data_IF_452056195219
#
_entry.id   IF_452056195219
#
_cell.length_a   1.000
_cell.length_b   1.000
_cell.length_c   1.000
_cell.angle_alpha   90.00
_cell.angle_beta   90.00
_cell.angle_gamma   90.00
#
_symmetry.space_group_name_H-M   'P 1'
#
loop_
_entity.id
_entity.type
_entity.pdbx_description
1 polymer ?
#
# COMPACT_ATOMS: atom_id res chain seq x y z
N UNK A 1 -8.19 26.67 -7.41
CA UNK A 1 -7.68 24.80 -8.04
C UNK A 1 -8.93 24.35 -9.01
N UNK A 2 -8.66 24.36 -10.43
CA UNK A 2 -9.68 23.93 -11.27
C UNK A 2 -10.13 22.42 -10.74
N UNK A 3 -9.45 21.43 -10.06
CA UNK A 3 -9.86 20.23 -9.70
C UNK A 3 -10.54 20.47 -8.16
N UNK A 4 -11.17 21.69 -7.58
CA UNK A 4 -12.41 21.87 -6.50
C UNK A 4 -13.52 22.47 -6.73
N UNK A 5 -13.54 22.99 -8.30
CA UNK A 5 -14.10 24.04 -8.49
C UNK A 5 -15.77 23.99 -7.98
N UNK A 6 -16.32 22.82 -8.65
CA UNK A 6 -17.46 22.43 -8.25
C UNK A 6 -18.19 21.65 -7.09
N UNK A 7 -17.43 21.54 -5.51
CA UNK A 7 -16.89 21.14 -4.50
C UNK A 7 -17.55 22.25 -3.24
N UNK A 8 -18.32 21.83 -2.60
CA UNK A 8 -18.94 22.79 -1.58
C UNK A 8 -17.72 23.09 -0.70
N UNK A 9 -17.04 24.76 -0.24
CA UNK A 9 -16.11 25.25 0.34
C UNK A 9 -16.73 24.70 1.66
N UNK A 10 -15.16 24.08 2.59
CA UNK A 10 -15.33 23.86 3.98
C UNK A 10 -14.00 24.01 4.24
N UNK A 11 -13.36 23.51 5.58
CA UNK A 11 -12.31 23.28 6.47
C UNK A 11 -11.28 22.75 5.39
N UNK A 12 -12.08 21.34 4.76
CA UNK A 12 -11.18 20.62 4.21
C UNK A 12 -10.31 21.44 2.81
N UNK A 13 -10.26 22.58 2.59
CA UNK A 13 -9.69 23.40 1.58
C UNK A 13 -8.51 23.64 2.55
N UNK A 14 -8.52 24.03 4.01
CA UNK A 14 -7.75 24.91 4.49
C UNK A 14 -6.38 23.68 4.80
N UNK A 15 -7.13 22.41 5.49
CA UNK A 15 -6.37 21.51 6.49
C UNK A 15 -6.59 20.28 5.45
N UNK A 16 -5.80 19.10 6.11
CA UNK A 16 -6.16 17.76 5.57
C UNK A 16 -7.31 17.38 6.76
N UNK A 17 -8.39 17.20 6.06
CA UNK A 17 -9.60 16.53 6.31
C UNK A 17 -10.42 16.05 5.84
N UNK A 18 -10.42 15.00 5.21
CA UNK A 18 -11.44 14.48 4.17
C UNK A 18 -12.81 14.15 4.87
N UNK A 19 -13.07 13.91 5.98
CA UNK A 19 -14.17 13.92 6.35
C UNK A 19 -15.31 15.04 6.46
N UNK A 20 -14.70 16.33 6.33
CA UNK A 20 -15.53 17.96 6.28
C UNK A 20 -15.49 17.59 4.81
N UNK A 21 -14.53 17.11 3.60
CA UNK A 21 -14.68 16.72 2.37
C UNK A 21 -16.42 16.36 1.81
N UNK A 22 -16.50 15.18 2.75
CA UNK A 22 -17.51 13.85 2.42
C UNK A 22 -18.67 14.77 2.73
N UNK A 23 -18.77 15.26 4.33
CA UNK A 23 -19.78 15.89 4.98
C UNK A 23 -20.74 16.92 3.94
N UNK A 24 -19.77 17.50 3.35
CA UNK A 24 -19.83 18.71 2.90
C UNK A 24 -21.09 18.37 1.01
N UNK A 25 -20.06 17.33 0.53
CA UNK A 25 -20.03 16.98 -0.92
C UNK A 25 -20.76 15.81 -1.44
N UNK A 26 -21.22 14.80 -0.75
CA UNK A 26 -21.75 13.50 -0.41
C UNK A 26 -23.27 13.85 -1.22
N UNK A 27 -24.06 13.01 -1.97
CA UNK A 27 -25.23 12.74 -2.28
C UNK A 27 -25.90 12.21 -1.66
N UNK A 28 -27.09 12.08 -0.95
CA UNK A 28 -27.50 10.62 -0.42
C UNK A 28 -28.30 9.70 -1.21
N UNK A 29 -28.35 8.83 -1.48
CA UNK A 29 -29.02 7.96 -2.48
C UNK A 29 -29.79 6.55 -1.44
N UNK A 30 -30.78 7.34 -1.69
CA UNK A 30 -32.23 6.11 -0.91
C UNK A 30 -32.61 5.60 -1.91
N UNK A 31 -32.52 5.05 -3.44
CA UNK A 31 -33.37 4.86 -4.33
C UNK A 31 -32.99 3.34 -4.92
N UNK A 32 -32.96 2.63 -5.58
CA UNK A 32 -32.44 0.79 -5.68
C UNK A 32 -31.09 0.64 -6.58
N UNK A 33 -31.37 -0.31 -7.19
CA UNK A 33 -29.98 -1.29 -8.24
C UNK A 33 -30.55 -0.66 -9.32
N UNK A 34 -31.81 -0.31 -10.11
CA UNK A 34 -32.26 0.02 -11.14
C UNK A 34 -31.18 0.38 -12.12
N UNK A 35 -30.19 1.92 -11.28
CA UNK A 35 -29.23 2.43 -12.45
C UNK A 35 -28.43 1.79 -12.67
N UNK A 36 -27.64 0.34 -12.11
CA UNK A 36 -26.62 -0.11 -12.45
C UNK A 36 -26.33 -0.83 -13.54
N UNK A 37 -24.84 -0.31 -14.73
CA UNK A 37 -24.80 -0.86 -15.46
C UNK A 37 -23.95 -2.20 -15.56
N UNK A 38 -23.97 -3.21 -16.15
CA UNK A 38 -23.15 -4.58 -16.60
C UNK A 38 -22.00 -3.82 -17.09
N UNK A 39 -21.04 -5.08 -17.41
CA UNK A 39 -18.93 -5.11 -17.29
C UNK A 39 -19.11 -4.75 -18.84
N UNK A 40 -18.08 -3.84 -19.25
CA UNK A 40 -17.84 -3.37 -20.12
C UNK A 40 -17.22 -4.57 -20.98
N UNK A 41 -16.98 -4.68 -22.49
CA UNK A 41 -16.09 -5.86 -22.96
C UNK A 41 -14.73 -5.49 -22.47
N UNK A 42 -14.18 -4.68 -22.19
CA UNK A 42 -13.06 -4.45 -21.48
C UNK A 42 -12.61 -4.83 -20.05
N UNK A 43 -13.38 -4.47 -19.58
CA UNK A 43 -13.80 -5.37 -18.10
C UNK A 43 -14.25 -7.30 -18.21
N UNK A 44 -14.76 -7.49 -19.20
CA UNK A 44 -15.01 -8.95 -19.36
C UNK A 44 -13.60 -9.82 -20.03
N UNK A 45 -12.93 -9.02 -20.60
CA UNK A 45 -11.66 -10.04 -21.02
C UNK A 45 -10.65 -9.58 -20.36
N UNK A 46 -10.50 -8.40 -19.52
CA UNK A 46 -9.48 -8.75 -17.99
C UNK A 46 -9.35 -9.59 -17.38
N UNK A 47 -10.72 -9.70 -17.28
CA UNK A 47 -11.11 -10.55 -16.16
C UNK A 47 -11.23 -12.17 -16.46
N UNK A 48 -11.22 -12.55 -18.09
CA UNK A 48 -11.11 -13.79 -18.68
C UNK A 48 -10.09 -13.93 -18.62
N UNK A 49 -8.72 -13.40 -18.75
CA UNK A 49 -7.17 -13.64 -18.76
C UNK A 49 -6.80 -13.81 -17.27
N UNK A 50 -6.87 -12.82 -16.27
CA UNK A 50 -6.76 -13.25 -14.98
C UNK A 50 -7.66 -14.20 -14.56
N UNK A 51 -8.51 -14.44 -14.80
CA UNK A 51 -9.52 -16.10 -14.10
C UNK A 51 -8.69 -17.03 -14.86
N UNK A 52 -8.57 -17.01 -16.48
CA UNK A 52 -6.91 -18.11 -16.77
C UNK A 52 -5.55 -18.56 -15.99
N UNK A 53 -5.89 -17.55 -15.47
CA UNK A 53 -4.33 -17.14 -14.64
C UNK A 53 -4.90 -17.84 -12.97
N UNK A 54 -6.14 -17.41 -12.53
CA UNK A 54 -6.00 -18.24 -10.91
C UNK A 54 -6.34 -19.18 -11.10
N UNK A 55 -6.70 -19.80 -12.45
CA UNK A 55 -7.11 -21.44 -12.54
C UNK A 55 -5.66 -22.06 -12.57
N UNK A 56 -4.70 -21.81 -13.20
CA UNK A 56 -3.40 -21.99 -12.99
C UNK A 56 -2.63 -21.86 -11.59
N UNK A 57 -2.84 -20.80 -10.70
CA UNK A 57 -2.73 -20.66 -9.26
C UNK A 57 -3.43 -21.65 -8.45
N UNK A 58 -4.82 -22.28 -8.64
CA UNK A 58 -5.06 -23.04 -7.32
C UNK A 58 -4.66 -24.53 -7.65
N UNK A 59 -3.94 -24.74 -8.97
CA UNK A 59 -3.08 -25.95 -9.47
C UNK A 59 -1.82 -25.92 -8.61
N UNK A 60 -1.28 -24.83 -8.67
CA UNK A 60 0.04 -25.01 -8.28
C UNK A 60 0.96 -24.16 -7.00
N UNK A 61 -0.56 -23.43 -6.24
CA UNK A 61 -0.49 -22.66 -5.29
C UNK A 61 -0.22 -21.66 -4.82
N UNK A 62 0.51 -21.35 -5.76
CA UNK A 62 1.21 -19.95 -6.65
C UNK A 62 1.19 -19.63 -7.91
N UNK A 63 1.11 -18.30 -8.53
CA UNK A 63 1.37 -18.17 -10.35
C UNK A 63 2.44 -18.27 -10.34
N UNK A 64 3.55 -17.03 -9.83
CA UNK A 64 4.64 -16.73 -9.81
C UNK A 64 5.10 -16.05 -8.42
N UNK A 65 6.39 -15.88 -8.12
CA UNK A 65 6.88 -15.55 -6.96
C UNK A 65 8.49 -14.68 -7.36
N UNK A 66 8.80 -13.59 -6.87
CA UNK A 66 9.97 -12.46 -7.02
C UNK A 66 11.10 -13.71 -6.20
N UNK A 67 12.12 -13.28 -6.37
CA UNK A 67 13.09 -14.33 -5.83
C UNK A 67 14.63 -13.85 -5.58
N UNK A 68 14.66 -12.26 -6.08
CA UNK A 68 15.62 -11.52 -5.81
C UNK A 68 15.28 -9.91 -5.34
N UNK A 69 14.37 -8.93 -5.66
CA UNK A 69 14.20 -8.04 -5.16
C UNK A 69 12.98 -8.02 -4.40
N UNK A 70 13.92 -7.42 -2.82
CA UNK A 70 13.14 -6.93 -1.68
C UNK A 70 12.17 -5.93 -2.25
N UNK A 71 10.72 -6.05 -1.69
CA UNK A 71 9.41 -5.30 -2.14
C UNK A 71 10.00 -3.72 -1.35
N UNK A 72 9.64 -2.68 -2.26
CA UNK A 72 9.65 -1.27 -1.65
C UNK A 72 8.47 -0.55 -2.48
N UNK A 73 7.86 0.80 -2.22
CA UNK A 73 7.29 1.60 -2.95
C UNK A 73 7.49 1.41 -4.59
N UNK A 74 9.07 1.85 -5.04
CA UNK A 74 9.28 1.88 -6.29
C UNK A 74 10.32 1.29 -6.37
N UNK A 75 10.14 -0.44 -5.97
CA UNK A 75 11.39 -1.24 -6.56
C UNK A 75 10.90 -1.62 -7.52
N UNK A 76 10.01 -1.92 -7.84
CA UNK A 76 9.59 -2.69 -9.22
C UNK A 76 8.74 -0.98 -10.50
N UNK A 77 9.22 -1.62 -11.81
CA UNK A 77 8.50 -1.06 -12.22
C UNK A 77 7.10 -1.11 -12.68
N UNK A 78 6.21 -0.87 -14.06
CA UNK A 78 5.00 -0.69 -14.26
C UNK A 78 4.57 -2.15 -14.58
N UNK A 79 4.08 -2.96 -13.95
CA UNK A 79 3.01 -3.59 -14.36
C UNK A 79 1.80 -4.19 -14.39
N UNK A 80 1.19 -4.72 -15.95
CA UNK A 80 -0.52 -4.43 -16.27
C UNK A 80 -1.01 -5.96 -16.12
N UNK A 81 -2.16 -6.20 -16.99
CA UNK A 81 -2.67 -7.57 -17.03
C UNK A 81 -2.93 -6.92 -18.61
N UNK A 82 -3.15 -6.28 -19.33
CA UNK A 82 -3.27 -5.40 -20.32
C UNK A 82 -2.92 -4.01 -20.27
N UNK A 83 -2.68 -3.52 -20.84
CA UNK A 83 -2.26 -2.33 -21.22
C UNK A 83 -3.41 -1.01 -21.76
N UNK A 84 -3.49 -1.87 -22.40
CA UNK A 84 -4.73 -0.88 -24.27
C UNK A 84 -6.09 -1.10 -23.37
N UNK A 85 -6.62 -2.23 -22.79
CA UNK A 85 -7.87 -2.38 -21.61
C UNK A 85 -7.76 -1.46 -20.68
N UNK A 86 -6.91 -1.67 -19.89
CA UNK A 86 -7.18 -1.22 -18.46
C UNK A 86 -7.34 0.26 -18.44
N UNK A 87 -8.52 0.64 -17.29
CA UNK A 87 -9.01 2.45 -17.26
C UNK A 87 -8.12 2.39 -16.16
N UNK A 88 -7.84 1.33 -14.72
CA UNK A 88 -7.37 1.57 -13.68
C UNK A 88 -6.36 0.84 -13.69
N UNK A 89 -4.92 1.62 -12.95
CA UNK A 89 -3.85 0.13 -13.15
C UNK A 89 -2.95 0.39 -12.32
N UNK A 90 -2.23 -0.30 -11.98
CA UNK A 90 -1.07 -0.57 -11.14
C UNK A 90 -1.32 -2.28 -10.59
N UNK A 91 -0.21 -2.94 -10.31
CA UNK A 91 0.44 -4.27 -9.64
C UNK A 91 1.09 -4.12 -8.45
N UNK A 92 0.98 -5.25 -7.63
CA UNK A 92 2.55 -5.04 -6.75
C UNK A 92 3.68 -5.21 -7.21
N UNK A 93 3.95 -5.95 -8.44
CA UNK A 93 5.30 -6.71 -9.31
C UNK A 93 5.26 -6.10 -10.02
N UNK A 94 5.64 -6.24 -11.49
CA UNK A 94 6.09 -6.00 -12.96
C UNK A 94 5.22 -6.89 -13.33
N UNK A 95 4.41 -7.89 -13.24
CA UNK A 95 3.44 -8.75 -13.44
C UNK A 95 2.08 -8.96 -12.94
N UNK A 96 1.27 -9.48 -13.34
CA UNK A 96 -0.20 -10.21 -12.72
C UNK A 96 0.31 -11.46 -12.16
N UNK A 97 -0.49 -11.55 -11.08
CA UNK A 97 -0.07 -12.64 -9.70
C UNK A 97 0.86 -12.58 -9.36
N UNK A 98 2.18 -12.12 -9.54
CA UNK A 98 3.80 -12.61 -9.20
C UNK A 98 3.76 -12.16 -8.28
N UNK A 99 3.82 -12.50 -6.65
CA UNK A 99 4.17 -12.07 -5.55
C UNK A 99 5.11 -11.55 -5.18
N UNK A 100 5.54 -10.36 -4.51
CA UNK A 100 6.74 -9.95 -3.87
C UNK A 100 6.93 -10.66 -2.61
N UNK A 101 8.63 -10.23 -2.04
CA UNK A 101 9.34 -10.78 -1.36
C UNK A 101 9.70 -9.81 -0.28
N UNK A 102 9.05 -9.78 1.44
CA UNK A 102 9.67 -8.96 2.23
C UNK A 102 10.18 -9.14 3.46
N UNK A 103 11.50 -9.24 2.92
CA UNK A 103 12.74 -10.25 4.03
C UNK A 103 12.68 -9.14 5.27
N UNK A 104 12.17 -7.62 5.36
CA UNK A 104 12.55 -6.80 6.50
C UNK A 104 11.42 -7.74 7.19
N UNK A 105 10.43 -8.28 7.36
CA UNK A 105 9.29 -9.07 8.41
C UNK A 105 9.91 -10.48 8.99
N UNK A 106 10.61 -10.69 8.43
CA UNK A 106 11.53 -11.92 8.39
C UNK A 106 12.43 -13.06 7.29
N UNK A 107 13.74 -13.07 6.80
CA UNK A 107 14.06 -13.77 5.91
C UNK A 107 13.87 -15.02 5.72
N UNK A 108 14.00 -16.01 7.29
CA UNK A 108 13.70 -16.86 7.19
C UNK A 108 12.51 -17.74 6.64
N UNK A 109 11.15 -16.68 6.97
CA UNK A 109 10.14 -17.03 6.36
C UNK A 109 9.97 -16.56 4.83
N UNK A 110 10.70 -15.92 4.07
CA UNK A 110 10.64 -15.97 2.84
C UNK A 110 11.72 -16.93 2.05
N UNK A 111 12.64 -17.95 2.63
CA UNK A 111 13.42 -18.67 2.50
C UNK A 111 12.46 -19.89 2.20
N UNK A 112 11.65 -20.26 3.17
CA UNK A 112 11.43 -21.22 3.35
C UNK A 112 10.05 -21.65 2.48
N UNK A 113 9.40 -20.16 2.22
CA UNK A 113 8.02 -19.98 1.38
C UNK A 113 8.50 -19.58 -0.46
N UNK A 114 9.78 -19.38 -0.36
CA UNK A 114 10.07 -19.76 -1.77
C UNK A 114 10.58 -21.18 -2.11
N UNK A 115 11.61 -22.29 -0.89
CA UNK A 115 11.81 -23.74 -1.43
C UNK A 115 10.39 -24.03 -1.12
N UNK A 116 8.90 -24.27 -0.81
CA UNK A 116 8.00 -24.64 -0.99
C UNK A 116 6.88 -24.71 -2.15
N UNK A 117 7.73 -23.77 -2.79
CA UNK A 117 7.26 -23.66 -4.27
C UNK A 117 8.08 -24.21 -5.65
N UNK A 118 9.11 -24.55 -4.69
CA UNK A 118 10.36 -24.83 -5.92
C UNK A 118 11.33 -23.65 -6.13
N UNK A 119 11.23 -22.80 -5.48
CA UNK A 119 11.96 -20.77 -5.94
C UNK A 119 13.24 -21.18 -4.95
N UNK A 120 14.32 -20.53 -5.48
CA UNK A 120 15.46 -19.96 -4.41
C UNK A 120 15.65 -18.78 -4.23
N UNK A 121 15.69 -17.98 -3.27
CA UNK A 121 16.36 -16.85 -3.02
C UNK A 121 17.89 -16.56 -3.89
N UNK A 122 17.50 -15.22 -3.87
CA UNK A 122 18.63 -14.87 -4.68
C UNK A 122 20.16 -14.37 -2.97
N UNK A 123 21.19 -15.09 -3.45
CA UNK A 123 22.23 -14.89 -2.93
C UNK A 123 22.63 -13.57 -2.08
N UNK A 124 22.26 -12.87 -3.18
CA UNK A 124 22.61 -11.21 -2.75
C UNK A 124 21.63 -10.81 -1.63
N UNK A 125 20.35 -11.26 -1.64
CA UNK A 125 19.06 -10.65 -0.80
C UNK A 125 19.47 -11.51 0.54
N UNK A 126 19.74 -12.89 0.21
CA UNK A 126 19.94 -13.39 1.61
C UNK A 126 21.32 -12.62 2.28
N UNK A 127 22.26 -12.46 1.72
CA UNK A 127 23.83 -12.14 2.06
C UNK A 127 22.95 -10.77 2.86
N UNK A 128 22.11 -9.72 2.28
CA UNK A 128 21.81 -8.27 2.90
C UNK A 128 21.03 -8.71 4.23
N UNK A 129 20.37 -9.37 4.09
CA UNK A 129 19.21 -10.02 5.13
C UNK A 129 19.81 -10.50 6.16
N UNK A 130 20.80 -11.60 5.77
CA UNK A 130 21.34 -12.10 6.81
C UNK A 130 22.45 -11.00 8.12
N UNK A 131 23.48 -10.64 7.37
CA UNK A 131 24.44 -10.03 7.50
C UNK A 131 24.32 -8.37 8.32
N UNK A 132 23.39 -7.59 7.40
CA UNK A 132 23.92 -6.70 7.17
C UNK A 132 22.52 -5.64 7.43
N UNK A 133 21.11 -6.34 6.90
CA UNK A 133 19.67 -5.61 7.46
C UNK A 133 19.03 -6.55 8.09
N UNK A 134 19.08 -6.02 9.92
CA UNK A 134 18.39 -7.22 11.12
C UNK A 134 16.74 -6.93 10.19
N UNK A 135 16.01 -8.16 10.51
CA UNK A 135 14.82 -8.01 10.05
C UNK A 135 14.09 -8.20 11.57
N UNK A 136 12.36 -7.36 11.19
CA UNK A 136 11.40 -7.47 12.35
C UNK A 136 11.82 -9.02 13.29
N UNK A 137 11.70 -9.83 12.79
CA UNK A 137 11.58 -11.66 12.75
C UNK A 137 12.68 -11.72 13.70
N UNK A 138 13.80 -11.79 13.18
CA UNK A 138 15.23 -11.70 14.31
C UNK A 138 15.65 -10.91 15.30
N UNK A 139 14.95 -9.22 15.12
CA UNK A 139 14.80 -8.91 16.47
C UNK A 139 13.45 -9.43 17.74
N UNK A 140 12.53 -9.39 17.18
CA UNK A 140 11.27 -9.87 18.21
C UNK A 140 12.52 -11.13 18.81
N UNK A 141 12.89 -12.15 17.84
CA UNK A 141 13.63 -13.28 18.40
C UNK A 141 15.03 -13.39 19.13
N UNK A 142 15.43 -12.29 19.35
CA UNK A 142 16.51 -11.76 19.89
C UNK A 142 15.89 -11.24 21.26
N UNK A 143 14.90 -10.80 21.28
CA UNK A 143 14.57 -10.25 23.17
C UNK A 143 13.40 -11.21 23.33
N UNK A 144 12.79 -12.14 23.09
CA UNK A 144 12.02 -13.32 23.31
C UNK A 144 12.51 -14.29 24.30
N UNK A 145 11.81 -14.49 25.72
CA UNK A 145 12.21 -14.83 26.61
C UNK A 145 12.00 -16.13 26.62
N UNK A 146 12.47 -17.25 27.27
CA UNK A 146 12.25 -18.79 27.25
C UNK A 146 10.82 -19.13 27.48
N UNK A 147 9.78 -18.41 28.34
CA UNK A 147 8.68 -18.31 28.53
C UNK A 147 7.87 -18.32 27.79
N UNK A 148 7.95 -17.32 26.76
CA UNK A 148 7.39 -16.82 25.23
C UNK A 148 7.45 -17.79 24.46
N UNK A 149 9.03 -18.38 24.35
CA UNK A 149 9.28 -19.66 23.14
C UNK A 149 8.44 -21.02 23.89
N UNK A 150 7.95 -21.11 25.15
CA UNK A 150 7.40 -22.14 25.65
C UNK A 150 6.04 -22.32 25.10
N UNK A 151 5.35 -20.87 25.33
CA UNK A 151 4.19 -20.39 25.39
C UNK A 151 3.95 -21.03 23.75
N UNK A 152 4.45 -20.63 22.82
CA UNK A 152 4.39 -20.57 21.73
C UNK A 152 4.54 -22.06 21.47
N UNK A 153 5.58 -22.25 21.67
CA UNK A 153 6.00 -23.98 21.06
C UNK A 153 4.65 -24.87 21.17
N UNK A 154 4.19 -24.75 22.96
CA UNK A 154 2.90 -25.64 23.44
C UNK A 154 1.80 -24.99 22.86
N UNK A 155 1.52 -24.30 22.18
CA UNK A 155 0.22 -23.70 21.59
C UNK A 155 -0.53 -22.95 22.22
N UNK A 156 -0.10 -22.33 23.42
CA UNK A 156 -0.82 -21.78 24.21
C UNK A 156 -1.58 -20.32 23.60
N UNK A 157 0.19 -20.00 22.99
CA UNK A 157 -0.17 -18.53 22.11
C UNK A 157 0.58 -18.38 20.92
N UNK A 158 -0.65 -18.52 20.03
CA UNK A 158 -0.25 -19.01 18.50
C UNK A 158 -0.50 -17.76 18.10
N UNK A 159 0.08 -17.61 16.36
CA UNK A 159 -0.41 -16.69 15.40
C UNK A 159 -0.06 -15.27 15.72
N UNK A 160 1.04 -15.01 16.45
CA UNK A 160 1.30 -13.86 17.17
C UNK A 160 1.94 -12.87 15.56
N UNK A 161 2.50 -11.46 15.62
CA UNK A 161 2.77 -11.20 14.19
C UNK A 161 4.76 -10.91 13.86
N UNK A 162 4.88 -12.41 14.12
CA UNK A 162 6.65 -12.39 14.82
C UNK A 162 7.26 -12.64 13.53
N UNK A 163 6.31 -13.37 12.65
CA UNK A 163 7.31 -14.10 11.06
C UNK A 163 6.77 -12.97 10.37
N UNK A 164 6.11 -12.00 10.23
CA UNK A 164 5.21 -11.78 8.88
C UNK A 164 4.57 -10.25 9.49
N UNK A 165 3.96 -9.16 8.73
CA UNK A 165 4.01 -7.81 9.19
C UNK A 165 2.75 -7.75 9.75
N UNK A 166 2.79 -6.94 10.63
CA UNK A 166 1.47 -6.96 11.85
C UNK A 166 0.42 -6.37 11.06
N UNK A 167 0.14 -5.58 9.94
CA UNK A 167 -1.19 -5.15 9.25
C UNK A 167 -1.55 -3.92 10.24
N UNK A 168 -3.11 -4.40 10.30
CA UNK A 168 -3.98 -3.47 11.20
C UNK A 168 -3.61 -1.95 11.19
N UNK A 169 -3.51 -1.48 10.13
CA UNK A 169 -3.38 -0.34 9.69
C UNK A 169 -3.94 0.56 8.57
N UNK A 170 -4.51 1.52 8.21
CA UNK A 170 -5.31 1.66 7.34
C UNK A 170 -4.72 3.36 6.86
N UNK A 171 -4.47 2.97 6.13
CA UNK A 171 -4.09 4.67 5.49
C UNK A 171 -5.42 5.07 4.69
N UNK A 172 -4.92 6.67 5.05
CA UNK A 172 -6.09 7.60 3.94
C UNK A 172 -5.88 7.63 3.10
N UNK A 173 -5.56 6.76 2.04
CA UNK A 173 -5.77 6.91 0.92
C UNK A 173 -6.41 7.94 0.15
N UNK A 174 -7.54 8.12 0.88
CA UNK A 174 -8.42 8.81 -0.13
C UNK A 174 -7.60 10.48 -0.11
N UNK A 175 -6.96 10.96 0.66
CA UNK A 175 -5.91 11.71 0.54
C UNK A 175 -5.32 12.32 -0.49
N UNK A 176 -4.44 11.33 -1.17
CA UNK A 176 -3.43 11.36 -2.35
C UNK A 176 -4.79 11.96 -3.24
N UNK A 177 -5.61 11.13 -3.55
CA UNK A 177 -6.88 11.85 -4.55
C UNK A 177 -7.18 13.60 -4.30
N UNK A 178 -7.74 13.38 -3.07
CA UNK A 178 -8.28 14.93 -2.79
C UNK A 178 -7.22 16.31 -2.78
N UNK A 179 -6.68 15.75 -2.03
CA UNK A 179 -4.89 16.97 -1.87
C UNK A 179 -3.89 16.91 -3.11
N UNK A 180 -3.54 15.96 -3.77
CA UNK A 180 -2.47 15.41 -4.36
C UNK A 180 -1.24 15.11 -3.72
N UNK A 181 -0.30 14.52 -3.56
CA UNK A 181 0.73 13.87 -2.91
C UNK A 181 2.06 15.52 -2.77
N UNK A 182 2.22 16.72 -3.24
CA UNK A 182 2.81 17.70 -3.10
C UNK A 182 2.55 18.34 -2.20
N UNK A 183 0.95 18.59 -1.94
CA UNK A 183 0.42 19.17 -0.68
C UNK A 183 0.39 18.55 0.71
N UNK A 184 0.28 17.14 0.80
CA UNK A 184 0.46 15.80 1.41
C UNK A 184 2.03 16.33 2.11
N UNK A 185 2.41 16.38 1.30
CA UNK A 185 4.54 16.78 1.49
C UNK A 185 4.55 17.89 2.34
N UNK A 186 4.55 19.37 1.79
CA UNK A 186 4.04 20.65 2.31
C UNK A 186 3.99 20.19 3.79
N UNK A 187 2.41 19.76 4.46
CA UNK A 187 1.94 19.54 5.43
C UNK A 187 2.67 18.35 6.62
N UNK A 188 3.39 17.76 5.67
CA UNK A 188 4.02 16.92 6.45
C UNK A 188 5.48 17.39 7.06
N UNK A 189 6.43 18.07 5.96
CA UNK A 189 7.25 18.99 6.46
C UNK A 189 7.02 19.87 7.15
N UNK A 190 5.86 20.45 7.15
CA UNK A 190 5.26 22.05 8.43
C UNK A 190 5.07 21.55 9.35
N UNK A 191 4.18 20.07 9.62
CA UNK A 191 4.42 19.36 11.24
C UNK A 191 5.77 18.44 11.55
N UNK A 192 6.49 17.88 10.54
CA UNK A 192 8.42 17.75 11.00
C UNK A 192 8.84 19.18 11.50
N UNK A 193 8.65 20.07 10.92
CA UNK A 193 9.31 21.66 11.02
C UNK A 193 9.09 21.90 12.61
N UNK A 194 7.42 21.75 12.75
CA UNK A 194 7.13 22.45 13.91
C UNK A 194 7.33 21.69 15.28
N UNK A 195 7.74 20.19 15.13
CA UNK A 195 7.78 19.33 16.17
C UNK A 195 9.65 19.67 16.25
N UNK A 196 9.70 20.60 16.91
CA UNK A 196 11.16 21.02 17.29
C UNK A 196 11.14 21.47 18.88
N UNK A 197 11.71 20.31 19.25
CA UNK A 197 11.63 20.35 20.84
C UNK A 197 13.13 20.76 21.49
N UNK A 198 13.28 21.04 22.27
CA UNK A 198 14.09 21.77 23.20
C UNK A 198 14.98 21.03 23.44
N UNK A 199 14.55 19.35 24.12
CA UNK A 199 15.41 18.22 24.38
C UNK A 199 15.44 17.06 23.44
N UNK A 200 16.19 16.19 22.94
CA UNK A 200 15.58 15.17 22.41
C UNK A 200 15.64 13.92 22.78
N UNK A 201 14.72 13.54 23.57
CA UNK A 201 14.41 11.87 24.20
C UNK A 201 14.11 11.16 23.08
N UNK A 202 14.59 10.12 23.34
CA UNK A 202 14.40 8.55 22.77
C UNK A 202 12.85 8.94 21.90
N UNK A 203 11.97 9.29 22.39
CA UNK A 203 10.71 9.57 21.70
C UNK A 203 9.97 10.62 21.15
N UNK A 204 11.20 11.34 21.44
CA UNK A 204 10.98 12.66 20.10
C UNK A 204 12.36 11.99 18.81
N UNK A 205 13.25 11.37 19.21
CA UNK A 205 13.98 11.57 18.05
C UNK A 205 13.13 10.02 17.09
N UNK A 206 12.88 9.27 17.90
CA UNK A 206 11.43 8.08 17.17
C UNK A 206 10.14 8.82 16.48
N UNK A 207 9.85 9.51 17.05
CA UNK A 207 8.88 9.97 16.26
C UNK A 207 9.55 11.46 14.73
N UNK A 208 10.66 12.06 15.29
CA UNK A 208 10.99 12.87 14.29
C UNK A 208 11.04 12.05 12.91
N UNK A 209 12.39 10.87 12.92
CA UNK A 209 12.52 9.84 12.08
C UNK A 209 11.89 9.37 11.27
N UNK A 210 10.18 8.58 11.76
CA UNK A 210 9.08 8.45 11.92
C UNK A 210 7.72 9.12 10.21
N UNK A 211 8.38 10.32 11.09
CA UNK A 211 7.96 11.24 10.26
C UNK A 211 8.99 11.86 8.81
N UNK A 212 9.85 11.42 9.16
CA UNK A 212 10.75 11.64 8.12
C UNK A 212 10.56 10.92 6.97
N UNK A 213 10.71 9.66 7.47
CA UNK A 213 10.54 8.13 6.50
C UNK A 213 8.82 8.32 5.72
N UNK A 214 7.66 8.94 6.84
CA UNK A 214 6.57 9.21 5.69
C UNK A 214 7.10 10.66 4.78
N UNK A 215 7.61 11.24 4.81
CA UNK A 215 8.13 12.11 3.95
C UNK A 215 8.73 11.52 2.50
N UNK A 216 9.92 11.05 2.85
CA UNK A 216 10.26 9.87 1.56
C UNK A 216 9.54 8.81 0.95
N UNK A 217 8.61 8.51 1.98
CA UNK A 217 7.56 7.37 1.41
C UNK A 217 6.58 8.46 0.74
N UNK A 218 5.87 9.08 1.06
CA UNK A 218 5.37 10.09 0.15
C UNK A 218 5.87 10.47 -1.52
N UNK A 219 7.39 10.60 -1.53
CA UNK A 219 8.29 10.83 -2.30
C UNK A 219 8.62 9.91 -3.49
N UNK A 220 8.42 8.50 -2.47
CA UNK A 220 8.67 7.77 -3.19
C UNK A 220 7.33 6.94 -3.80
N UNK A 221 6.09 7.30 -3.52
CA UNK A 221 4.96 7.34 -4.10
C UNK A 221 4.57 8.02 -5.53
N UNK A 222 5.46 9.34 -5.48
CA UNK A 222 5.95 10.04 -6.71
C UNK A 222 6.23 9.05 -7.68
N UNK A 223 7.28 8.72 -7.78
CA UNK A 223 7.76 8.13 -8.20
C UNK A 223 7.45 6.64 -9.04
N UNK A 224 6.59 6.19 -8.34
CA UNK A 224 5.66 4.83 -8.46
C UNK A 224 4.80 5.18 -9.41
N UNK A 225 3.63 5.98 -8.62
CA UNK A 225 2.92 6.63 -10.11
C UNK A 225 3.81 7.31 -11.52
N UNK A 226 4.56 7.68 -11.58
CA UNK A 226 5.40 8.45 -12.51
C UNK A 226 5.74 7.10 -13.47
N UNK A 227 5.97 5.84 -12.88
CA UNK A 227 6.30 4.83 -14.13
C UNK A 227 5.23 4.66 -14.81
N UNK A 228 4.25 4.49 -14.44
CA UNK A 228 3.14 4.29 -15.13
C UNK A 228 1.96 5.18 -15.49
N UNK A 229 2.71 6.41 -15.67
CA UNK A 229 2.86 8.05 -16.65
C UNK A 229 1.51 8.83 -16.17
N UNK A 230 1.84 8.40 -14.74
CA UNK A 230 0.92 9.54 -13.99
C UNK A 230 1.31 10.88 -13.10
N UNK A 231 1.38 12.27 -13.45
CA UNK A 231 1.45 13.16 -12.17
C UNK A 231 0.64 12.86 -11.07
N UNK A 232 0.64 12.72 -9.68
CA UNK A 232 0.11 12.46 -8.81
C UNK A 232 0.52 13.79 -7.42
N UNK A 233 1.30 14.76 -8.00
CA UNK A 233 1.72 15.96 -7.27
C UNK A 233 0.47 16.57 -7.16
N UNK A 234 -0.26 17.05 -8.28
CA UNK A 234 -2.11 17.53 -8.14
C UNK A 234 -3.24 16.77 -7.68
N UNK A 235 -4.10 17.65 -6.88
CA UNK A 235 -5.61 16.85 -6.96
C UNK A 235 -6.14 16.64 -8.04
N UNK A 236 -6.64 15.16 -8.02
CA UNK A 236 -7.66 14.40 -8.77
C UNK A 236 -8.61 15.53 -9.40
N UNK A 237 -8.63 15.40 -10.34
CA UNK A 237 -10.04 16.38 -11.36
C UNK A 237 -10.86 15.44 -11.80
N UNK A 238 -10.91 14.24 -12.24
CA UNK A 238 -11.98 13.61 -12.70
C UNK A 238 -12.35 12.21 -11.98
N UNK A 239 -13.24 11.66 -11.82
CA UNK A 239 -13.51 10.34 -11.42
C UNK A 239 -12.62 9.30 -11.18
N UNK A 240 -11.93 8.91 -12.92
CA UNK A 240 -10.79 8.12 -13.04
C UNK A 240 -9.94 8.58 -12.05
N UNK A 241 -9.42 9.98 -11.69
CA UNK A 241 -7.80 10.25 -11.16
C UNK A 241 -8.17 10.18 -9.77
N UNK A 242 -9.03 10.35 -8.88
CA UNK A 242 -10.16 10.25 -7.95
C UNK A 242 -9.94 8.59 -7.59
N UNK A 243 -10.33 7.93 -8.40
CA UNK A 243 -9.99 6.44 -7.95
C UNK A 243 -8.52 6.11 -8.63
N UNK A 244 -7.70 5.96 -9.47
CA UNK A 244 -6.15 6.02 -9.79
C UNK A 244 -5.19 6.33 -8.61
N UNK A 245 -5.89 7.77 -8.00
CA UNK A 245 -4.97 8.49 -7.00
C UNK A 245 -5.03 8.42 -5.73
N UNK A 246 -6.63 7.16 -5.29
CA UNK A 246 -6.63 6.26 -4.12
C UNK A 246 -6.33 5.45 -4.39
N UNK A 247 -5.98 4.95 -5.33
CA UNK A 247 -5.65 2.92 -5.57
C UNK A 247 -4.07 2.83 -5.76
N UNK A 248 -3.35 4.44 -5.98
CA UNK A 248 -1.79 4.39 -5.94
C UNK A 248 -1.66 4.59 -4.05
N UNK A 249 -1.81 5.14 -3.26
CA UNK A 249 -1.93 5.62 -2.14
C UNK A 249 -2.08 4.25 -1.49
N UNK A 250 -3.21 3.04 -1.92
CA UNK A 250 -3.18 1.65 -0.83
C UNK A 250 -2.13 0.93 -1.97
N UNK A 251 -1.82 1.13 -3.40
CA UNK A 251 -0.72 -0.01 -4.22
C UNK A 251 0.41 0.27 -3.44
N UNK A 252 1.07 1.45 -2.97
CA UNK A 252 2.33 1.79 -2.25
C UNK A 252 2.44 1.16 -0.85
N UNK A 253 1.34 1.04 -0.40
CA UNK A 253 1.41 0.67 1.05
C UNK A 253 1.60 -0.90 1.01
N UNK A 254 0.57 -1.87 0.32
CA UNK A 254 0.61 -3.32 -0.38
C UNK A 254 2.38 -3.20 -1.04
N UNK A 255 2.52 -2.79 -1.50
CA UNK A 255 4.18 -2.62 -2.31
C UNK A 255 5.39 -2.42 -1.37
N UNK A 256 5.05 -1.96 -0.11
CA UNK A 256 6.33 -1.76 1.04
C UNK A 256 5.72 -3.02 2.06
N UNK A 257 4.66 -3.19 2.46
CA UNK A 257 4.14 -3.98 2.95
C UNK A 257 3.10 -5.06 2.96
N UNK A 258 3.64 -6.52 4.09
CA UNK A 258 2.93 -7.51 3.90
C UNK A 258 2.22 -7.94 5.52
N UNK A 259 1.29 -7.11 5.43
CA UNK A 259 0.48 -6.94 7.13
C UNK A 259 -0.67 -8.19 6.46
N UNK A 260 -0.37 -8.67 7.58
CA UNK A 260 -2.01 -9.83 7.51
C UNK A 260 -3.54 -8.63 7.00
N UNK A 261 -3.53 -7.85 7.55
CA UNK A 261 -4.79 -7.12 7.04
C UNK A 261 -4.56 -5.94 6.71
N UNK A 262 -4.48 -5.54 5.02
CA UNK A 262 -4.25 -4.57 4.83
C UNK A 262 -5.51 -4.00 3.65
N UNK A 263 -6.25 -3.25 4.46
CA UNK A 263 -7.72 -2.63 3.81
C UNK A 263 -7.72 -1.33 3.50
N UNK A 264 -8.27 -0.80 2.45
CA UNK A 264 -8.70 0.09 1.71
C UNK A 264 -9.18 1.01 2.72
N UNK A 265 -9.89 0.68 3.43
CA UNK A 265 -10.88 1.91 4.37
C UNK A 265 -12.08 2.03 3.33
N UNK A 266 -12.47 3.10 3.89
CA UNK A 266 -14.11 3.86 3.45
C UNK A 266 -13.78 4.55 2.55
N UNK A 267 -14.13 4.23 1.34
CA UNK A 267 -13.32 5.25 0.34
C UNK A 267 -15.32 5.29 -0.86
N UNK A 268 -15.92 4.54 -1.19
CA UNK A 268 -17.20 4.14 -1.60
C UNK A 268 -17.84 5.37 -1.91
N UNK A 269 -18.40 6.04 -0.30
CA UNK A 269 -18.88 7.24 -0.62
C UNK A 269 -18.01 8.56 -0.85
N UNK A 270 -16.89 8.21 -0.53
CA UNK A 270 -15.93 9.42 -1.14
C UNK A 270 -15.61 10.12 -2.68
N UNK A 271 -15.63 8.19 -3.43
CA UNK A 271 -15.33 8.32 -4.73
C UNK A 271 -16.28 8.61 -5.31
N UNK A 272 -17.66 8.41 -4.64
CA UNK A 272 -18.93 8.79 -5.45
C UNK A 272 -19.41 10.20 -5.53
N UNK A 273 -18.41 11.05 -4.44
CA UNK A 273 -18.60 12.61 -4.74
C UNK A 273 -17.91 13.01 -5.85
N UNK A 274 -16.99 12.55 -6.57
CA UNK A 274 -16.15 12.56 -8.11
C UNK A 274 -16.69 12.32 -9.15
N UNK A 275 -17.79 10.69 -8.64
CA UNK A 275 -19.01 9.96 -9.74
C UNK A 275 -20.01 11.00 -10.53
#
# INVERSE_FOLDING_TARGET
MEAWRDFKDGEWKKSINVSDFIKRNYTEYTGDESFLEGPTENTKKLWDILSGMLKIEREKGIYDAETKIPSKIDAYGAGYIDKNLETIVGLQTDAPLKRAIFPNGGLRMVENSLEAFGYKLDPTTKEIYEKYRKSHNAGVFSAYTPAIKAARHTGVITGLPDAYGRGRIIGDYRRVALYGVDRLIEERKREFDAYDPEEMTEDVIRNREEMFEQLEALKALKRMAAAYGFDIGRPAETAQEAIQWTYFGYLSAIKDQNGAAMSLGKTAGFLDVYI
#
